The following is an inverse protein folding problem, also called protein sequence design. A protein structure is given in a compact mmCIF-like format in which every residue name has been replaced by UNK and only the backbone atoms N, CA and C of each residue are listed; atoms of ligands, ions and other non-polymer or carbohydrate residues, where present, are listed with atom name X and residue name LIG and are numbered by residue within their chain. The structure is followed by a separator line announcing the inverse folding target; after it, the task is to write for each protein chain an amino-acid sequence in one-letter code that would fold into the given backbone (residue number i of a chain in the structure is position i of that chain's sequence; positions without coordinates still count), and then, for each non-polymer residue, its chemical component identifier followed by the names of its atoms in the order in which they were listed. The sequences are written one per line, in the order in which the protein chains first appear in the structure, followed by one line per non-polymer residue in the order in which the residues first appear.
data_IF_241296009680
#
_entry.id   IF_241296009680
#
_cell.length_a   1.000
_cell.length_b   1.000
_cell.length_c   1.000
_cell.angle_alpha   90.00
_cell.angle_beta   90.00
_cell.angle_gamma   90.00
#
_symmetry.space_group_name_H-M   'P 1'
#
loop_
_entity.id
_entity.type
_entity.pdbx_description
1 polymer ?
#
# COMPACT_ATOMS: atom_id res chain seq x y z
N UNK A 1 29.21 66.48 -19.50
CA UNK A 1 29.18 65.19 -19.68
C UNK A 1 28.37 63.79 -18.92
N UNK A 2 26.63 63.28 -19.46
CA UNK A 2 26.26 63.13 -18.60
C UNK A 2 24.79 62.57 -19.37
N UNK A 3 25.56 62.21 -21.11
CA UNK A 3 24.56 61.79 -22.20
C UNK A 3 24.80 60.09 -22.24
N UNK A 4 25.75 59.29 -21.26
CA UNK A 4 26.35 58.16 -21.64
C UNK A 4 25.98 57.56 -20.72
N UNK A 5 25.92 57.34 -19.49
CA UNK A 5 25.41 56.46 -18.50
C UNK A 5 23.98 56.30 -18.80
N UNK A 6 22.89 56.82 -19.15
CA UNK A 6 21.49 56.64 -19.13
C UNK A 6 21.65 55.36 -19.70
N UNK A 7 22.34 55.52 -20.81
CA UNK A 7 21.57 54.24 -22.29
C UNK A 7 22.10 53.45 -21.93
N UNK A 8 23.53 52.93 -21.33
CA UNK A 8 24.20 51.97 -20.53
C UNK A 8 23.55 51.60 -19.62
N UNK A 9 22.18 52.63 -18.95
CA UNK A 9 21.41 51.73 -17.60
C UNK A 9 20.36 50.77 -18.49
N UNK A 10 19.82 51.46 -19.37
CA UNK A 10 18.67 51.62 -20.20
C UNK A 10 18.91 50.09 -20.35
N UNK A 11 19.65 49.58 -21.69
CA UNK A 11 20.14 49.04 -22.63
C UNK A 11 20.58 47.27 -21.25
N UNK A 12 20.95 47.57 -20.47
CA UNK A 12 21.20 46.60 -18.78
C UNK A 12 20.18 45.93 -18.70
N UNK A 13 19.22 47.03 -18.56
CA UNK A 13 17.66 46.62 -18.04
C UNK A 13 16.44 46.26 -18.93
N UNK A 14 16.86 46.56 -20.62
CA UNK A 14 15.95 45.90 -21.43
C UNK A 14 16.61 44.35 -21.57
N UNK A 15 17.92 44.10 -21.41
CA UNK A 15 18.71 43.14 -21.87
C UNK A 15 18.34 41.95 -20.71
N UNK A 16 18.19 42.55 -19.32
CA UNK A 16 17.72 41.78 -18.12
C UNK A 16 16.64 41.25 -18.15
N UNK A 17 15.51 42.12 -18.39
CA UNK A 17 13.87 41.90 -18.47
C UNK A 17 14.10 40.76 -19.96
N UNK A 18 14.64 40.72 -20.78
CA UNK A 18 14.22 39.79 -22.19
C UNK A 18 15.16 38.28 -21.83
N UNK A 19 16.01 38.64 -21.19
CA UNK A 19 16.67 36.87 -20.70
C UNK A 19 15.40 36.44 -19.54
N UNK A 20 15.02 37.18 -18.65
CA UNK A 20 13.81 36.68 -17.81
C UNK A 20 13.02 36.38 -18.43
N UNK A 21 12.34 37.18 -19.25
CA UNK A 21 11.27 36.52 -19.89
C UNK A 21 11.05 35.42 -20.86
N UNK A 22 12.94 34.90 -21.32
CA UNK A 22 13.01 33.35 -22.31
C UNK A 22 12.87 32.62 -21.16
N UNK A 23 13.54 32.86 -19.95
CA UNK A 23 13.78 32.02 -19.13
C UNK A 23 12.71 31.20 -18.53
N UNK A 24 11.29 32.24 -18.32
CA UNK A 24 10.15 32.07 -18.03
C UNK A 24 9.45 31.30 -18.93
N UNK A 25 9.70 31.62 -20.24
CA UNK A 25 9.02 31.12 -21.09
C UNK A 25 10.00 29.71 -21.42
N UNK A 26 10.54 29.06 -21.31
CA UNK A 26 11.18 28.10 -21.32
C UNK A 26 11.04 27.06 -20.24
N UNK A 27 10.55 27.99 -18.96
CA UNK A 27 10.14 26.90 -17.78
C UNK A 27 9.00 27.24 -17.86
N UNK A 28 8.02 27.54 -18.57
CA UNK A 28 6.57 26.89 -18.58
C UNK A 28 6.72 26.45 -19.93
N UNK A 29 7.40 25.84 -20.78
CA UNK A 29 7.24 24.43 -21.86
C UNK A 29 7.60 23.73 -21.24
N UNK A 30 8.79 23.48 -20.90
CA UNK A 30 8.99 22.04 -19.34
C UNK A 30 8.04 21.65 -18.59
N UNK A 31 6.84 22.63 -17.72
CA UNK A 31 6.14 22.37 -17.13
C UNK A 31 4.48 21.73 -18.12
N UNK A 32 4.19 21.97 -19.43
CA UNK A 32 3.34 21.43 -20.16
C UNK A 32 3.62 20.58 -21.00
N UNK A 33 4.22 19.61 -20.83
CA UNK A 33 4.85 18.43 -21.41
C UNK A 33 4.86 17.41 -20.38
N UNK A 34 3.56 17.22 -19.78
CA UNK A 34 3.43 15.61 -19.01
C UNK A 34 1.57 15.58 -18.90
N UNK A 35 1.22 15.64 -20.31
CA UNK A 35 -0.24 14.65 -20.86
C UNK A 35 0.16 13.43 -21.52
N UNK A 36 0.49 12.66 -20.77
CA UNK A 36 0.81 11.14 -21.40
C UNK A 36 -1.21 11.03 -21.27
N UNK A 37 -1.78 10.62 -22.67
CA UNK A 37 -2.75 9.98 -22.25
C UNK A 37 -2.68 8.48 -22.23
N UNK A 38 -3.34 7.68 -21.20
CA UNK A 38 -3.70 5.88 -20.98
C UNK A 38 -3.95 6.04 -22.26
N UNK A 39 -3.51 4.41 -22.97
CA UNK A 39 -4.28 4.22 -23.93
C UNK A 39 -5.32 3.28 -23.71
N UNK A 40 -6.64 3.29 -24.12
CA UNK A 40 -7.67 2.50 -23.30
C UNK A 40 -7.46 1.08 -23.63
N UNK A 41 -7.43 -0.11 -22.92
CA UNK A 41 -7.09 -0.74 -23.00
C UNK A 41 -8.23 -1.81 -23.80
N UNK A 42 -8.06 -2.95 -24.65
CA UNK A 42 -9.38 -3.68 -24.97
C UNK A 42 -10.39 -4.21 -24.14
N UNK A 43 -11.95 -4.22 -24.49
CA UNK A 43 -12.67 -4.87 -24.06
C UNK A 43 -12.14 -6.42 -23.74
N UNK A 44 -11.96 -6.90 -22.62
CA UNK A 44 -12.03 -8.55 -23.18
C UNK A 44 -13.02 -8.58 -22.36
N UNK A 45 -14.06 -9.49 -23.39
CA UNK A 45 -15.47 -9.97 -23.05
C UNK A 45 -15.24 -11.21 -22.07
N UNK A 46 -15.42 -10.75 -20.94
CA UNK A 46 -16.05 -11.37 -19.62
C UNK A 46 -16.58 -13.34 -19.71
N UNK A 47 -15.73 -13.76 -19.56
CA UNK A 47 -16.30 -15.68 -19.62
C UNK A 47 -17.11 -15.68 -18.77
N UNK A 48 -18.42 -15.80 -19.03
CA UNK A 48 -19.76 -16.66 -18.23
C UNK A 48 -19.21 -17.11 -17.48
N UNK A 49 -18.84 -17.53 -16.10
CA UNK A 49 -18.85 -18.93 -15.37
C UNK A 49 -19.87 -19.34 -14.79
N UNK A 50 -19.61 -20.57 -15.44
CA UNK A 50 -21.32 -21.55 -15.61
C UNK A 50 -21.65 -21.70 -14.06
N UNK A 51 -22.82 -21.94 -13.68
CA UNK A 51 -23.61 -21.96 -12.51
C UNK A 51 -23.17 -23.44 -11.60
N UNK A 52 -22.26 -23.47 -10.87
CA UNK A 52 -21.83 -24.44 -9.85
C UNK A 52 -22.54 -24.15 -8.50
N UNK A 53 -24.14 -24.36 -8.94
CA UNK A 53 -24.26 -24.51 -7.06
C UNK A 53 -23.75 -25.59 -6.02
N UNK A 54 -22.67 -24.93 -5.16
CA UNK A 54 -22.02 -25.77 -4.34
C UNK A 54 -22.82 -25.03 -2.76
N UNK A 55 -23.53 -25.66 -2.23
CA UNK A 55 -24.35 -25.62 -0.52
C UNK A 55 -23.21 -25.93 -0.34
N UNK A 56 -22.53 -24.35 0.47
CA UNK A 56 -21.40 -24.50 1.84
C UNK A 56 -21.44 -23.00 2.49
N UNK A 57 -22.12 -22.85 3.72
CA UNK A 57 -21.90 -21.30 4.43
C UNK A 57 -20.35 -21.36 4.45
N UNK A 58 -20.03 -20.47 3.67
CA UNK A 58 -19.02 -20.41 3.83
C UNK A 58 -18.77 -18.38 3.55
N UNK A 59 -19.23 -18.01 4.84
CA UNK A 59 -19.22 -16.38 4.93
C UNK A 59 -17.94 -15.92 4.77
N UNK A 60 -17.75 -15.55 3.45
CA UNK A 60 -16.50 -14.74 3.34
C UNK A 60 -15.74 -13.85 4.08
N UNK A 61 -14.87 -14.65 4.96
CA UNK A 61 -14.42 -13.47 6.28
C UNK A 61 -13.92 -12.07 5.68
N UNK A 62 -13.80 -11.72 4.30
CA UNK A 62 -13.83 -10.30 3.80
C UNK A 62 -15.08 -9.72 3.80
N UNK A 63 -15.47 -8.74 5.12
CA UNK A 63 -16.72 -8.29 4.95
C UNK A 63 -16.94 -7.10 3.97
N UNK A 64 -17.97 -7.34 3.82
CA UNK A 64 -19.09 -5.93 3.12
C UNK A 64 -18.16 -4.76 3.39
N UNK A 65 -17.66 -4.44 4.09
CA UNK A 65 -17.41 -2.96 4.71
C UNK A 65 -15.63 -2.85 4.45
N UNK A 66 -15.12 -4.09 4.49
CA UNK A 66 -13.84 -4.04 4.09
C UNK A 66 -13.79 -3.78 2.26
N UNK A 67 -14.77 -4.51 1.37
CA UNK A 67 -14.76 -3.58 0.26
C UNK A 67 -15.03 -2.64 -0.25
N UNK A 68 -15.66 -1.59 0.72
CA UNK A 68 -15.94 -0.18 0.65
C UNK A 68 -14.45 0.98 1.45
N UNK A 69 -13.78 0.16 1.38
CA UNK A 69 -12.40 0.78 1.86
C UNK A 69 -12.13 1.80 0.80
N UNK A 70 -11.55 3.06 1.07
CA UNK A 70 -11.38 3.67 0.33
C UNK A 70 -9.87 4.64 1.47
N UNK A 71 -9.36 5.38 0.87
CA UNK A 71 -7.84 6.32 1.53
C UNK A 71 -8.65 7.06 2.39
N UNK A 72 -9.38 7.97 2.24
CA UNK A 72 -10.38 8.82 2.87
C UNK A 72 -11.13 8.43 4.37
N UNK A 73 -11.63 7.08 3.73
CA UNK A 73 -12.68 6.36 4.69
C UNK A 73 -12.05 5.20 5.86
N UNK A 74 -10.91 4.46 5.08
CA UNK A 74 -10.35 3.28 5.85
C UNK A 74 -8.79 3.60 6.38
N UNK A 75 -8.14 4.77 6.30
CA UNK A 75 -6.68 4.84 6.18
C UNK A 75 -6.95 6.73 6.95
N UNK A 76 -5.95 6.38 8.71
CA UNK A 76 -6.04 7.97 9.35
C UNK A 76 -4.47 8.81 8.34
N UNK A 77 -4.79 9.06 7.64
CA UNK A 77 -3.57 9.95 7.11
C UNK A 77 -3.10 11.08 7.64
N UNK A 78 -3.52 11.41 8.85
CA UNK A 78 -3.45 12.80 10.09
C UNK A 78 -2.15 11.98 10.94
N UNK A 79 -2.28 10.93 10.32
CA UNK A 79 -0.59 10.24 11.57
C UNK A 79 0.46 10.46 10.95
N UNK A 80 0.60 10.48 9.04
CA UNK A 80 1.24 10.54 8.14
C UNK A 80 1.62 11.92 7.85
N UNK A 81 2.22 12.81 8.90
CA UNK A 81 2.81 13.86 8.63
C UNK A 81 4.22 13.68 8.48
N UNK A 82 4.65 12.82 9.32
CA UNK A 82 6.12 12.14 8.34
C UNK A 82 6.01 10.46 8.34
N UNK A 83 6.32 10.60 6.77
CA UNK A 83 6.06 9.13 6.97
C UNK A 83 6.99 8.06 7.46
N UNK A 84 6.43 7.58 8.69
CA UNK A 84 7.00 6.03 9.34
C UNK A 84 6.53 4.74 9.50
N UNK A 85 7.03 3.92 9.56
CA UNK A 85 6.43 2.51 9.50
C UNK A 85 7.26 1.79 10.94
N UNK A 86 6.08 1.62 11.36
CA UNK A 86 6.36 0.09 12.79
C UNK A 86 6.11 -1.05 12.12
N UNK A 87 6.79 -1.65 12.66
CA UNK A 87 6.84 -3.36 12.23
C UNK A 87 6.99 -3.81 13.75
N UNK A 88 6.14 -4.91 13.75
CA UNK A 88 5.37 -5.40 14.57
C UNK A 88 6.72 -6.54 15.52
N UNK A 89 7.11 -7.08 16.59
CA UNK A 89 7.81 -7.99 16.85
C UNK A 89 7.79 -8.91 16.46
N UNK A 90 8.75 -10.16 16.11
CA UNK A 90 8.10 -11.70 15.80
C UNK A 90 7.12 -12.12 17.07
N UNK A 91 6.43 -13.18 16.56
CA UNK A 91 5.54 -13.87 17.68
C UNK A 91 6.79 -15.23 18.00
N UNK A 92 7.18 -14.86 19.19
CA UNK A 92 8.03 -16.13 19.96
C UNK A 92 7.72 -17.46 19.63
N UNK A 93 6.21 -17.61 19.94
CA UNK A 93 5.52 -18.75 20.08
C UNK A 93 4.84 -19.74 18.35
N UNK A 94 5.95 -18.82 17.64
CA UNK A 94 5.86 -19.22 15.98
C UNK A 94 7.43 -19.76 15.53
N UNK A 95 7.39 -19.95 14.40
CA UNK A 95 8.56 -20.00 13.91
C UNK A 95 8.95 -18.90 13.08
N UNK A 96 10.00 -18.90 12.68
CA UNK A 96 10.89 -17.94 11.42
C UNK A 96 9.66 -17.81 10.24
N UNK A 97 9.27 -16.65 10.14
CA UNK A 97 8.35 -16.78 8.57
C UNK A 97 9.11 -17.26 7.72
N UNK A 98 8.94 -17.37 6.27
CA UNK A 98 9.76 -17.15 5.16
C UNK A 98 10.50 -16.70 4.56
N UNK A 99 11.39 -17.03 3.94
CA UNK A 99 12.86 -16.25 4.03
C UNK A 99 12.40 -14.77 2.92
N UNK A 100 11.50 -14.97 2.01
CA UNK A 100 10.98 -13.62 1.64
C UNK A 100 10.10 -13.29 2.27
N UNK A 101 9.67 -13.56 3.25
CA UNK A 101 8.93 -12.23 4.53
C UNK A 101 9.76 -11.49 5.17
N UNK A 102 10.68 -12.60 5.63
CA UNK A 102 11.96 -12.08 6.25
C UNK A 102 12.35 -10.59 5.66
N UNK A 103 13.40 -10.75 4.90
CA UNK A 103 13.52 -9.84 3.70
C UNK A 103 12.87 -8.99 3.52
N UNK A 104 11.32 -8.60 3.19
CA UNK A 104 10.67 -7.81 3.23
C UNK A 104 10.36 -6.88 4.53
N UNK A 105 10.73 -7.25 6.11
CA UNK A 105 10.41 -6.98 6.82
C UNK A 105 11.78 -6.07 7.23
N UNK A 106 13.04 -7.01 6.65
CA UNK A 106 14.00 -6.13 6.95
C UNK A 106 14.47 -4.89 5.93
N UNK A 107 14.41 -5.41 5.00
CA UNK A 107 14.21 -3.76 3.85
C UNK A 107 13.52 -2.94 4.56
N UNK A 108 12.44 -3.04 5.35
CA UNK A 108 11.53 -1.71 5.66
C UNK A 108 12.27 -1.85 7.05
N UNK A 109 12.88 -2.50 8.23
CA UNK A 109 13.85 -2.11 8.88
C UNK A 109 15.03 -1.46 8.74
N UNK A 110 15.86 -1.52 7.75
CA UNK A 110 16.72 -0.64 7.44
C UNK A 110 16.49 0.67 6.43
N UNK A 111 15.08 0.58 6.36
CA UNK A 111 14.90 1.74 5.15
C UNK A 111 14.37 3.14 6.60
N UNK A 112 14.64 4.43 5.85
CA UNK A 112 14.72 5.38 6.69
C UNK A 112 12.97 5.90 7.47
N UNK A 113 12.60 4.95 6.45
CA UNK A 113 11.03 5.04 7.23
C UNK A 113 10.37 4.27 8.28
N UNK A 114 11.40 3.47 8.57
CA UNK A 114 11.65 2.66 9.98
C UNK A 114 11.59 3.82 11.22
N UNK A 115 10.74 3.30 12.26
CA UNK A 115 10.45 3.88 13.24
C UNK A 115 10.51 2.68 14.68
N UNK A 116 10.95 2.79 15.74
CA UNK A 116 10.60 1.57 16.89
C UNK A 116 9.81 2.27 18.07
N UNK A 117 9.29 3.64 17.50
CA UNK A 117 8.43 4.25 18.49
C UNK A 117 6.54 3.87 17.30
N UNK A 118 5.69 2.93 17.75
CA UNK A 118 4.42 2.93 17.12
C UNK A 118 3.42 4.22 17.20
N UNK A 119 4.56 5.15 18.39
CA UNK A 119 3.21 6.53 18.34
C UNK A 119 3.43 7.14 17.01
N UNK A 120 4.88 7.50 16.45
CA UNK A 120 5.26 8.01 15.40
C UNK A 120 4.80 7.46 13.96
N UNK A 121 4.32 6.22 14.48
CA UNK A 121 4.07 5.42 13.04
C UNK A 121 2.72 6.02 12.28
N UNK A 122 3.05 5.94 10.96
CA UNK A 122 2.00 6.16 9.69
C UNK A 122 0.80 4.92 9.50
N UNK A 123 2.25 3.89 9.25
CA UNK A 123 2.22 2.25 8.69
C UNK A 123 2.51 1.24 9.72
N UNK A 124 1.56 0.66 9.83
CA UNK A 124 2.00 -0.87 10.75
C UNK A 124 1.98 -1.82 9.92
N UNK A 125 2.89 -2.95 10.09
CA UNK A 125 3.42 -3.87 9.81
C UNK A 125 3.33 -5.22 10.52
N UNK A 126 2.44 -6.28 10.26
CA UNK A 126 2.79 -7.36 11.04
C UNK A 126 3.87 -8.23 11.37
N UNK A 127 4.74 -8.44 12.41
CA UNK A 127 5.32 -9.32 12.24
C UNK A 127 5.44 -11.03 11.89
N UNK A 128 4.13 -11.11 11.82
CA UNK A 128 3.52 -12.29 11.52
C UNK A 128 3.31 -12.85 10.34
N UNK A 129 3.80 -14.25 9.45
CA UNK A 129 3.87 -14.44 8.31
C UNK A 129 2.07 -14.00 7.84
N UNK A 130 2.12 -13.15 6.93
CA UNK A 130 1.03 -12.90 6.14
C UNK A 130 0.93 -13.18 4.69
N UNK A 131 1.99 -13.72 3.96
CA UNK A 131 2.03 -13.93 2.54
C UNK A 131 1.56 -14.65 2.02
N UNK A 132 1.24 -15.90 2.62
CA UNK A 132 0.90 -17.46 2.57
C UNK A 132 -0.52 -17.99 3.04
N UNK A 133 -2.03 -17.67 2.08
CA UNK A 133 -3.08 -18.08 2.57
C UNK A 133 -3.27 -19.44 1.84
N UNK A 134 -2.15 -20.03 1.40
CA UNK A 134 -2.76 -21.37 1.17
C UNK A 134 -2.38 -22.69 2.40
N UNK A 135 -3.78 -23.34 2.67
CA UNK A 135 -3.71 -24.47 4.28
C UNK A 135 -2.56 -25.66 3.78
N UNK A 136 -2.16 -25.59 2.52
CA UNK A 136 -1.57 -26.56 2.04
C UNK A 136 -0.48 -26.33 2.33
N UNK A 137 0.19 -25.07 2.43
CA UNK A 137 1.49 -24.54 2.94
C UNK A 137 2.14 -25.19 4.03
N UNK A 138 3.50 -25.13 4.31
CA UNK A 138 4.45 -25.53 5.46
C UNK A 138 4.01 -24.01 6.16
N UNK A 139 3.85 -23.12 5.69
CA UNK A 139 4.31 -21.46 5.88
C UNK A 139 2.69 -21.22 6.17
N UNK A 140 1.78 -21.72 6.27
CA UNK A 140 0.38 -21.49 6.33
C UNK A 140 0.63 -21.44 8.09
N UNK A 141 -0.42 -20.21 8.90
CA UNK A 141 -0.81 -20.14 9.94
C UNK A 141 -2.18 -20.11 10.49
N UNK A 142 -2.49 -21.65 10.78
CA UNK A 142 -4.00 -21.78 11.07
C UNK A 142 -4.46 -20.53 12.12
N UNK A 143 -4.14 -20.22 12.81
CA UNK A 143 -4.95 -19.06 13.84
C UNK A 143 -4.75 -17.91 13.39
N UNK A 144 -3.77 -17.45 12.74
CA UNK A 144 -3.25 -16.00 12.30
C UNK A 144 -4.42 -14.82 12.21
N UNK A 145 -5.36 -14.92 12.20
CA UNK A 145 -6.73 -14.12 12.34
C UNK A 145 -7.22 -13.91 13.90
N UNK A 146 -6.77 -14.51 14.74
CA UNK A 146 -6.70 -14.43 16.40
C UNK A 146 -5.51 -13.87 16.67
N UNK A 147 -3.89 -14.19 15.89
CA UNK A 147 -2.98 -13.51 15.91
C UNK A 147 -2.51 -12.30 15.80
N UNK A 148 -3.23 -11.69 14.61
CA UNK A 148 -3.67 -10.53 14.27
C UNK A 148 -4.45 -9.49 15.06
N UNK A 149 -5.78 -10.08 15.55
CA UNK A 149 -6.46 -9.67 16.39
C UNK A 149 -6.05 -9.01 17.58
N UNK A 150 -5.14 -10.07 18.29
CA UNK A 150 -4.63 -9.76 19.76
C UNK A 150 -2.87 -8.38 19.37
N UNK A 151 -2.60 -8.26 18.14
CA UNK A 151 -1.56 -6.97 18.46
C UNK A 151 -1.79 -6.00 18.96
N UNK A 152 -1.54 -5.23 19.96
CA UNK A 152 -1.37 -4.03 20.61
C UNK A 152 -2.41 -3.32 19.94
N UNK A 153 -2.14 -2.68 18.64
CA UNK A 153 -2.66 -1.51 18.14
C UNK A 153 -4.00 -1.79 17.18
N UNK A 154 -3.79 -2.97 16.49
CA UNK A 154 -4.88 -3.51 15.42
C UNK A 154 -6.39 -3.13 15.27
N UNK A 155 -6.95 -3.25 16.38
CA UNK A 155 -7.81 -2.69 16.71
C UNK A 155 -8.20 -1.01 16.91
N UNK A 156 -6.75 -0.53 17.74
CA UNK A 156 -7.01 0.80 18.24
C UNK A 156 -5.55 1.38 18.12
N UNK A 157 -5.24 2.58 17.64
CA UNK A 157 -4.28 3.08 17.05
C UNK A 157 -3.56 3.75 18.28
N UNK A 158 -2.30 4.04 18.07
CA UNK A 158 -1.66 4.50 19.60
C UNK A 158 -1.73 5.75 19.29
N UNK A 159 -2.50 6.67 20.33
CA UNK A 159 -2.49 7.98 20.82
C UNK A 159 -3.34 8.63 19.79
N UNK A 160 -4.65 8.45 19.41
CA UNK A 160 -5.54 9.49 18.99
C UNK A 160 -5.59 10.80 19.53
N UNK A 161 -4.85 11.79 19.58
CA UNK A 161 -4.63 12.68 20.00
C UNK A 161 -6.33 13.87 19.44
N UNK A 162 -7.26 12.78 19.11
CA UNK A 162 -8.64 13.61 19.13
C UNK A 162 -9.62 12.30 19.57
N UNK A 163 -9.05 11.26 20.48
CA UNK A 163 -10.14 10.95 21.54
C UNK A 163 -11.34 11.43 21.86
N UNK A 164 -12.24 12.52 21.98
CA UNK A 164 -12.77 13.40 22.69
C UNK A 164 -14.10 13.48 21.99
N UNK A 165 -14.48 12.98 20.83
CA UNK A 165 -15.89 12.80 19.74
C UNK A 165 -16.42 11.54 19.46
N UNK A 166 -15.65 10.52 19.39
CA UNK A 166 -15.99 9.17 19.19
C UNK A 166 -15.72 7.99 19.41
N UNK A 167 -15.47 8.10 20.80
CA UNK A 167 -14.20 6.94 21.59
C UNK A 167 -14.74 5.62 21.02
N UNK A 168 -15.63 4.96 20.70
CA UNK A 168 -16.75 4.09 20.75
C UNK A 168 -16.44 3.00 19.61
N UNK A 169 -15.52 4.13 18.33
CA UNK A 169 -15.44 2.75 17.29
C UNK A 169 -14.12 2.43 17.12
N UNK A 170 -13.82 0.83 17.09
CA UNK A 170 -12.71 -0.07 17.26
C UNK A 170 -12.56 0.16 15.58
N UNK A 171 -11.79 0.52 15.46
CA UNK A 171 -11.04 0.63 13.35
C UNK A 171 -9.77 -0.95 13.06
N UNK A 172 -10.54 -1.84 13.50
CA UNK A 172 -9.78 -3.08 12.94
C UNK A 172 -8.72 -2.76 11.81
N UNK A 173 -7.61 -3.29 11.74
CA UNK A 173 -6.66 -3.02 10.33
C UNK A 173 -6.47 -1.38 10.18
N UNK A 174 -6.74 -0.38 10.78
CA UNK A 174 -6.27 0.58 10.45
C UNK A 174 -5.07 1.69 10.10
N UNK A 175 -4.29 1.53 8.84
CA UNK A 175 -3.36 1.97 9.00
C UNK A 175 -2.18 1.02 8.78
N UNK A 176 -2.86 -0.65 8.87
CA UNK A 176 -2.15 -1.75 8.89
C UNK A 176 -1.68 -2.05 7.17
N UNK A 177 -0.61 -2.45 6.81
CA UNK A 177 -0.42 -3.27 5.73
C UNK A 177 -0.08 -4.88 5.53
N UNK A 178 -0.77 -5.06 4.86
CA UNK A 178 -0.94 -6.80 4.84
C UNK A 178 -0.55 -6.93 3.62
N UNK A 179 1.11 -8.15 2.98
CA UNK A 179 1.13 -8.65 2.45
C UNK A 179 0.62 -10.12 2.14
N UNK A 180 -0.10 -10.53 0.83
CA UNK A 180 -0.65 -11.51 0.45
C UNK A 180 0.21 -12.26 -1.04
N UNK A 181 0.73 -12.67 -1.00
CA UNK A 181 2.04 -13.42 -2.36
C UNK A 181 0.91 -14.68 -2.76
N UNK A 182 0.62 -15.58 -1.67
CA UNK A 182 -0.16 -17.21 -2.45
C UNK A 182 -1.32 -17.13 -1.32
N UNK A 183 -2.75 -17.51 -2.62
CA UNK A 183 -4.17 -17.43 -2.44
C UNK A 183 -4.72 -18.82 -2.10
N UNK A 184 -3.49 -19.77 -1.82
CA UNK A 184 -3.66 -21.05 -1.95
C UNK A 184 -3.30 -21.87 -3.62
N UNK A 185 -3.32 -23.31 -3.42
CA UNK A 185 -2.64 -24.14 -4.43
C UNK A 185 -4.31 -24.86 -5.31
N UNK A 186 -4.31 -25.45 -6.21
CA UNK A 186 -5.29 -26.54 -7.00
C UNK A 186 -5.52 -27.36 -6.40
N UNK A 187 -6.74 -27.83 -5.77
CA UNK A 187 -8.03 -27.37 -6.33
C UNK A 187 -8.33 -26.19 -5.22
N UNK A 188 -7.91 -25.91 -4.13
CA UNK A 188 -8.33 -24.90 -3.21
C UNK A 188 -7.64 -23.09 -3.67
N UNK A 189 -7.46 -23.37 -4.84
CA UNK A 189 -7.14 -21.59 -4.99
C UNK A 189 -8.08 -20.83 -4.87
N UNK A 190 -8.07 -20.07 -4.12
CA UNK A 190 -9.36 -18.81 -3.91
C UNK A 190 -8.78 -17.10 -3.42
N UNK A 191 -9.04 -16.79 -4.46
CA UNK A 191 -8.08 -15.13 -4.01
C UNK A 191 -8.87 -14.36 -3.80
N UNK A 192 -10.14 -14.66 -3.41
CA UNK A 192 -11.00 -13.69 -2.34
C UNK A 192 -11.14 -14.20 -1.26
N UNK A 193 -10.70 -15.52 -0.46
CA UNK A 193 -10.69 -16.27 0.67
C UNK A 193 -9.88 -16.01 1.27
N UNK A 194 -8.96 -14.69 1.72
CA UNK A 194 -8.02 -14.20 2.34
C UNK A 194 -8.17 -15.47 4.06
N UNK A 195 -9.22 -16.03 3.94
CA UNK A 195 -9.04 -16.92 5.31
C UNK A 195 -8.48 -15.68 6.42
N UNK A 196 -8.97 -14.88 6.48
CA UNK A 196 -8.24 -13.86 7.61
C UNK A 196 -9.25 -12.70 7.77
N UNK A 197 -9.69 -11.45 8.98
CA UNK A 197 -10.12 -10.86 8.67
C UNK A 197 -9.31 -9.42 9.02
N UNK A 198 -9.12 -8.81 7.73
CA UNK A 198 -8.37 -7.62 7.38
C UNK A 198 -9.02 -6.70 7.62
N UNK A 199 -10.12 -6.37 8.23
CA UNK A 199 -11.05 -4.98 8.59
C UNK A 199 -10.58 -3.74 7.32
N UNK A 200 -10.22 -2.88 8.01
CA UNK A 200 -9.73 -1.80 7.44
C UNK A 200 -8.33 -1.74 6.80
N UNK A 201 -7.14 -2.52 6.65
CA UNK A 201 -6.30 -3.01 6.43
C UNK A 201 -5.87 -3.01 5.07
N UNK A 202 -4.93 -2.40 4.68
CA UNK A 202 -4.72 -2.39 2.98
C UNK A 202 -4.15 -3.41 2.89
N UNK A 203 -4.41 -4.02 1.38
CA UNK A 203 -3.69 -5.38 0.85
C UNK A 203 -2.67 -5.25 0.07
N UNK A 204 -1.65 -5.16 0.08
CA UNK A 204 -0.37 -5.38 -0.99
C UNK A 204 -0.74 -6.83 -1.45
N UNK A 205 -0.99 -7.42 -2.25
CA UNK A 205 -1.60 -8.20 -2.99
C UNK A 205 -0.38 -9.00 -4.28
N UNK A 206 -0.07 -9.95 -4.97
CA UNK A 206 0.67 -10.56 -5.50
C UNK A 206 -0.23 -11.05 -6.79
N UNK A 207 -0.17 -10.45 -8.04
CA UNK A 207 -0.66 -10.41 -9.32
C UNK A 207 -2.52 -10.24 -9.09
N UNK A 208 -2.50 -9.55 -8.07
CA UNK A 208 -4.02 -9.21 -7.80
C UNK A 208 -5.36 -8.87 -9.03
N UNK A 209 -6.23 -9.94 -8.84
CA UNK A 209 -7.37 -9.40 -9.66
C UNK A 209 -7.97 -7.40 -9.38
N UNK A 210 -7.91 -7.30 -11.13
CA UNK A 210 -8.62 -6.06 -11.00
C UNK A 210 -10.35 -5.78 -10.59
N UNK A 211 -11.08 -7.04 -10.40
CA UNK A 211 -12.08 -7.06 -9.87
C UNK A 211 -12.31 -7.18 -8.40
N UNK A 212 -11.03 -7.70 -8.02
CA UNK A 212 -10.71 -7.81 -6.25
C UNK A 212 -10.37 -7.19 -5.86
N UNK A 213 -9.34 -6.56 -5.91
CA UNK A 213 -8.55 -5.50 -5.93
C UNK A 213 -9.38 -4.08 -4.95
N UNK A 214 -9.07 -3.63 -4.37
CA UNK A 214 -10.16 -2.02 -3.70
C UNK A 214 -9.18 -1.14 -4.22
N UNK A 215 -9.52 -0.66 -5.80
CA UNK A 215 -8.91 0.47 -6.51
C UNK A 215 -8.58 1.87 -5.44
N UNK A 216 -7.35 2.21 -5.82
CA UNK A 216 -7.06 3.18 -4.96
C UNK A 216 -6.57 3.16 -3.39
N UNK A 217 -6.66 2.04 -3.14
CA UNK A 217 -6.66 1.50 -1.16
C UNK A 217 -5.45 0.55 -1.48
N UNK A 218 -5.84 -0.10 -2.05
CA UNK A 218 -5.00 -1.58 -2.00
C UNK A 218 -3.63 -1.79 -3.64
N UNK A 219 -2.88 -2.52 -3.10
CA UNK A 219 -1.95 -2.32 -3.88
C UNK A 219 -1.50 -3.83 -4.22
N UNK A 220 -1.50 -3.79 -6.08
CA UNK A 220 -1.35 -5.17 -6.71
C UNK A 220 0.57 -4.44 -6.91
N UNK A 221 1.06 -6.16 -6.98
CA UNK A 221 2.08 -6.35 -7.59
C UNK A 221 2.72 -7.18 -7.88
N UNK A 222 4.13 -7.57 -9.07
CA UNK A 222 4.13 -8.77 -9.74
C UNK A 222 4.12 -10.01 -8.58
N UNK A 223 3.83 -11.05 -8.63
CA UNK A 223 4.38 -12.39 -8.28
C UNK A 223 5.87 -12.23 -8.27
N UNK A 224 6.69 -12.30 -7.93
CA UNK A 224 8.42 -12.37 -8.47
C UNK A 224 8.40 -13.94 -7.66
N UNK A 225 9.10 -14.60 -8.53
CA UNK A 225 9.66 -16.36 -8.38
C UNK A 225 11.21 -15.88 -7.63
N UNK A 226 11.59 -16.72 -6.78
CA UNK A 226 12.94 -16.48 -6.95
C UNK A 226 13.59 -16.88 -7.86
N UNK A 227 12.99 -17.70 -8.91
CA UNK A 227 13.74 -18.26 -10.27
C UNK A 227 13.96 -16.99 -10.96
N UNK A 228 13.05 -15.94 -10.88
CA UNK A 228 13.50 -14.75 -12.19
C UNK A 228 14.15 -13.93 -11.35
N UNK A 229 14.37 -14.03 -10.41
CA UNK A 229 16.13 -12.72 -10.40
C UNK A 229 16.93 -12.81 -11.09
N UNK A 230 17.48 -14.90 -11.10
CA UNK A 230 18.74 -15.34 -11.23
C UNK A 230 18.48 -15.26 -13.01
N UNK A 231 17.90 -14.40 -13.86
CA UNK A 231 17.92 -14.40 -15.34
C UNK A 231 18.25 -12.77 -15.41
N UNK A 232 17.87 -12.01 -14.54
CA UNK A 232 18.50 -10.67 -14.39
C UNK A 232 20.21 -10.36 -13.88
N UNK A 233 21.29 -11.29 -13.90
CA UNK A 233 22.27 -11.45 -13.48
C UNK A 233 23.13 -12.02 -14.64
#
# INVERSE_FOLDING_TARGET
MTRNTCFRLVFKTISLALVVCVLVAALSKLFISSNNEIPSLPDFHAHKGSDYSSSDNVNPRFTQTSQLCRMDTCFDSSRCKNFKVYVYPPDPTLPAPPETYQRILEIIRNSSFYTASPEEACLFIPGLNTIDRDPLSTWFIPDLDERLQRLPYWSFQPNPENIARNTSLSTPGRNHLIFTMYSGTWPDYNEEDLRLNVGEAILAKASASVSLIRRNFDISFPLVSPQFLQELQ
#
